data_IF_173636488928
#
_entry.id   IF_173636488928
#
_cell.length_a   1.000
_cell.length_b   1.000
_cell.length_c   1.000
_cell.angle_alpha   90.00
_cell.angle_beta   90.00
_cell.angle_gamma   90.00
#
_symmetry.space_group_name_H-M   'P 1'
#
loop_
_entity.id
_entity.type
_entity.pdbx_description
1 polymer ?
#
# COMPACT_ATOMS: atom_id res chain seq x y z
N UNK A 1 -31.90 6.40 27.37
CA UNK A 1 -30.98 7.37 27.45
C UNK A 1 -29.47 7.30 27.87
N UNK A 2 -28.36 7.13 26.94
CA UNK A 2 -27.23 6.74 27.24
C UNK A 2 -26.14 7.79 28.12
N UNK A 3 -25.90 7.55 29.10
CA UNK A 3 -25.04 7.97 29.72
C UNK A 3 -23.19 7.84 28.68
N UNK A 4 -22.97 9.70 29.01
CA UNK A 4 -22.01 10.15 28.11
C UNK A 4 -20.84 9.61 28.36
N UNK A 5 -19.37 9.35 27.59
CA UNK A 5 -18.54 8.87 27.98
C UNK A 5 -17.93 8.98 26.75
N UNK A 6 -16.10 8.24 26.97
CA UNK A 6 -15.56 8.07 26.14
C UNK A 6 -15.55 6.62 25.87
N UNK A 7 -15.03 6.38 24.48
CA UNK A 7 -15.19 5.57 23.42
C UNK A 7 -13.73 4.91 23.72
N UNK A 8 -13.63 3.88 23.68
CA UNK A 8 -12.19 3.00 23.53
C UNK A 8 -12.42 1.71 22.45
N UNK A 9 -11.44 2.30 20.95
CA UNK A 9 -11.54 1.47 20.06
C UNK A 9 -9.98 0.48 20.53
N UNK A 10 -10.43 -1.26 20.79
CA UNK A 10 -9.53 -1.42 20.76
C UNK A 10 -9.48 -3.15 19.74
N UNK A 11 -8.15 -3.48 19.61
CA UNK A 11 -8.08 -4.80 18.54
C UNK A 11 -6.61 -5.18 18.53
N UNK A 12 -6.44 -6.25 18.25
CA UNK A 12 -5.36 -6.98 17.49
C UNK A 12 -5.21 -6.88 16.49
N UNK A 13 -3.68 -7.11 15.84
CA UNK A 13 -4.17 -7.06 14.47
C UNK A 13 -2.00 -7.97 14.02
N UNK A 14 -2.27 -8.42 12.88
CA UNK A 14 -1.03 -9.01 12.15
C UNK A 14 -0.82 -7.95 10.89
N UNK A 15 0.02 -7.37 10.85
CA UNK A 15 0.34 -6.68 9.21
C UNK A 15 1.61 -6.89 8.70
N UNK A 16 1.62 -7.12 7.42
CA UNK A 16 2.67 -7.49 6.68
C UNK A 16 2.70 -7.46 5.69
N UNK A 17 3.69 -6.28 4.22
CA UNK A 17 3.68 -6.20 2.68
C UNK A 17 4.71 -6.53 2.29
N UNK A 18 4.40 -6.86 1.11
CA UNK A 18 5.61 -7.67 0.37
C UNK A 18 5.70 -6.66 -1.01
N UNK A 19 6.62 -6.81 -1.57
CA UNK A 19 6.77 -6.33 -3.06
C UNK A 19 7.71 -7.00 -3.78
N UNK A 20 8.20 -7.66 -4.66
CA UNK A 20 9.00 -8.64 -5.30
C UNK A 20 8.99 -8.23 -6.98
N UNK A 21 10.34 -8.56 -7.36
CA UNK A 21 10.43 -8.80 -8.94
C UNK A 21 11.71 -9.28 -9.08
N UNK A 22 11.99 -9.83 -9.87
CA UNK A 22 12.94 -10.85 -10.51
C UNK A 22 14.17 -10.20 -10.95
N UNK A 23 15.67 -10.49 -11.15
CA UNK A 23 16.46 -9.42 -10.74
C UNK A 23 16.68 -9.29 -12.53
N UNK A 24 15.67 -10.42 -13.80
CA UNK A 24 16.18 -10.24 -14.47
C UNK A 24 14.85 -9.91 -15.60
N UNK A 25 14.03 -8.90 -14.38
CA UNK A 25 12.58 -8.03 -15.28
C UNK A 25 13.12 -6.64 -15.78
N UNK A 26 12.51 -6.27 -16.66
CA UNK A 26 12.92 -5.37 -17.40
C UNK A 26 11.62 -4.31 -17.24
N UNK A 27 11.94 -2.68 -17.29
CA UNK A 27 11.43 -1.77 -17.13
C UNK A 27 10.43 -1.92 -18.00
N UNK A 28 8.60 -2.16 -18.05
CA UNK A 28 8.09 -1.55 -16.81
C UNK A 28 7.13 -2.33 -15.74
N UNK A 29 8.16 -3.46 -15.23
CA UNK A 29 7.71 -4.48 -14.68
C UNK A 29 7.79 -3.74 -13.24
N UNK A 30 6.16 -4.04 -12.46
CA UNK A 30 6.25 -3.28 -11.20
C UNK A 30 5.37 -4.63 -10.17
N UNK A 31 5.88 -4.33 -9.25
CA UNK A 31 4.87 -4.89 -7.98
C UNK A 31 5.13 -3.92 -6.92
N UNK A 32 3.54 -3.61 -6.19
CA UNK A 32 3.77 -2.91 -4.99
C UNK A 32 2.34 -3.64 -4.32
N UNK A 33 1.90 -3.54 -3.63
CA UNK A 33 1.12 -3.98 -1.84
C UNK A 33 1.26 -2.56 -0.64
N UNK A 34 -0.12 -2.50 -0.29
CA UNK A 34 -0.79 -1.34 0.72
C UNK A 34 -1.62 -1.75 1.79
N UNK A 35 -1.51 -1.36 2.43
CA UNK A 35 -3.07 -1.60 3.75
C UNK A 35 -3.04 -0.04 4.18
N UNK A 36 -4.35 0.14 4.48
CA UNK A 36 -4.64 1.27 5.54
C UNK A 36 -6.09 0.67 6.72
N UNK A 37 -5.84 1.76 7.46
CA UNK A 37 -6.50 1.49 8.45
C UNK A 37 -7.10 2.50 9.07
N UNK A 38 -8.57 3.26 8.88
CA UNK A 38 -9.32 4.52 9.91
C UNK A 38 -10.58 4.38 9.77
N UNK A 39 -10.46 4.80 11.46
CA UNK A 39 -11.47 5.26 12.34
C UNK A 39 -11.85 6.61 12.06
N UNK A 40 -13.57 7.03 11.79
CA UNK A 40 -13.87 7.86 12.22
C UNK A 40 -15.55 8.33 12.89
N UNK A 41 -15.70 8.84 13.53
CA UNK A 41 -16.94 9.39 14.04
C UNK A 41 -17.32 10.52 14.44
N UNK A 42 -18.32 10.55 13.61
CA UNK A 42 -19.08 11.46 12.79
C UNK A 42 -20.40 12.02 14.24
N UNK A 43 -20.44 13.25 14.63
CA UNK A 43 -21.43 13.47 15.52
C UNK A 43 -22.71 14.17 14.27
N UNK A 44 -23.88 13.33 14.48
CA UNK A 44 -25.04 13.41 13.64
C UNK A 44 -26.36 14.74 13.97
N UNK A 45 -25.75 14.82 15.18
CA UNK A 45 -26.60 16.08 15.61
C UNK A 45 -25.83 17.78 15.08
N UNK A 46 -24.52 17.45 15.48
CA UNK A 46 -23.93 18.95 14.91
C UNK A 46 -23.54 18.75 13.83
N UNK A 47 -23.80 17.74 12.72
CA UNK A 47 -23.01 17.10 11.57
C UNK A 47 -21.41 17.74 11.16
N UNK A 48 -20.97 16.99 12.01
CA UNK A 48 -19.51 17.50 12.41
C UNK A 48 -18.52 16.37 12.26
N UNK A 49 -17.43 15.71 12.06
CA UNK A 49 -16.41 14.57 12.28
C UNK A 49 -15.65 15.15 13.61
N UNK A 50 -16.00 14.25 14.72
CA UNK A 50 -15.74 14.71 15.86
C UNK A 50 -14.17 13.95 16.25
N UNK A 51 -13.72 12.44 15.62
CA UNK A 51 -12.97 11.37 15.69
C UNK A 51 -12.41 11.47 14.36
N UNK A 52 -11.09 11.27 14.24
CA UNK A 52 -10.56 10.64 13.11
C UNK A 52 -9.49 10.18 13.76
N UNK A 53 -9.20 8.62 13.73
CA UNK A 53 -7.81 8.17 13.50
C UNK A 53 -7.90 6.76 13.11
N UNK A 54 -5.80 7.25 12.53
CA UNK A 54 -5.22 6.45 11.86
C UNK A 54 -4.38 5.81 12.21
N UNK A 55 -3.77 4.38 12.60
CA UNK A 55 -2.62 4.15 13.49
C UNK A 55 -1.32 4.04 12.52
N UNK A 56 -0.57 5.50 13.20
CA UNK A 56 0.61 5.65 12.45
C UNK A 56 1.90 5.31 13.12
N UNK A 57 2.34 4.40 14.27
CA UNK A 57 2.65 4.14 14.99
C UNK A 57 3.80 5.17 16.11
N UNK A 58 4.67 4.53 16.74
CA UNK A 58 5.20 5.11 18.15
C UNK A 58 6.11 6.46 17.39
N UNK A 59 5.24 7.69 17.81
CA UNK A 59 6.22 8.77 17.79
C UNK A 59 5.12 9.37 16.74
N UNK A 60 4.15 9.21 16.46
CA UNK A 60 2.92 10.09 15.40
C UNK A 60 1.83 10.96 15.64
N UNK A 61 1.42 11.23 15.48
CA UNK A 61 -0.10 12.32 15.84
C UNK A 61 -1.12 11.76 16.28
N UNK A 62 -1.33 11.99 17.91
CA UNK A 62 -2.79 11.76 18.11
C UNK A 62 -3.83 11.99 17.01
N UNK A 63 -4.39 10.92 16.77
CA UNK A 63 -5.51 11.48 15.72
C UNK A 63 -6.63 12.42 16.02
N UNK A 64 -7.17 13.04 15.64
CA UNK A 64 -8.41 14.34 15.60
C UNK A 64 -9.16 13.33 16.80
N UNK A 65 -9.71 14.27 17.90
CA UNK A 65 -10.17 13.75 19.03
C UNK A 65 -9.94 12.25 19.79
N UNK A 66 -8.79 11.91 19.46
CA UNK A 66 -8.23 10.53 20.35
C UNK A 66 -7.87 11.53 21.84
N UNK A 67 -7.75 10.74 22.67
CA UNK A 67 -7.22 11.75 24.16
C UNK A 67 -5.51 10.85 24.72
N UNK A 68 -5.99 9.10 24.22
CA UNK A 68 -4.75 8.03 24.66
C UNK A 68 -4.78 7.31 23.69
N UNK A 69 -3.80 6.45 23.26
CA UNK A 69 -3.43 5.50 22.46
C UNK A 69 -2.69 4.25 22.73
N UNK A 70 -2.81 3.14 22.27
CA UNK A 70 -1.95 2.06 22.30
C UNK A 70 -1.67 1.78 20.55
N UNK A 71 -0.12 2.11 20.27
CA UNK A 71 0.03 1.77 18.80
C UNK A 71 1.34 1.69 18.57
N UNK A 72 1.56 0.22 18.08
CA UNK A 72 2.65 -0.44 18.23
C UNK A 72 3.54 0.10 17.15
N UNK A 73 3.14 0.09 15.71
CA UNK A 73 3.17 -0.07 14.72
C UNK A 73 2.47 0.61 13.64
N UNK A 74 3.12 1.85 12.66
CA UNK A 74 1.54 1.84 11.52
C UNK A 74 0.66 0.75 10.69
N UNK A 75 -0.41 0.88 10.74
CA UNK A 75 -1.37 0.50 9.81
C UNK A 75 -2.19 1.34 8.91
N UNK A 76 -1.16 1.76 8.36
CA UNK A 76 -1.37 2.94 6.96
C UNK A 76 0.10 3.03 6.46
N UNK A 77 0.49 1.76 5.46
CA UNK A 77 1.86 1.73 4.98
C UNK A 77 1.39 1.02 3.41
N UNK A 78 2.83 1.13 2.58
CA UNK A 78 2.81 0.55 1.46
C UNK A 78 4.69 0.03 1.24
N UNK A 79 4.40 -0.68 0.21
CA UNK A 79 5.96 -1.02 -0.34
C UNK A 79 5.80 -1.47 -2.04
N UNK A 80 6.74 -1.00 -2.88
CA UNK A 80 6.13 -1.33 -4.17
C UNK A 80 8.09 -1.74 -4.82
N UNK A 81 8.19 -2.64 -5.67
CA UNK A 81 9.18 -2.55 -6.16
C UNK A 81 9.02 -2.29 -8.04
N UNK A 82 10.11 -1.65 -8.45
CA UNK A 82 9.92 -1.67 -10.18
C UNK A 82 11.48 -1.76 -10.61
N UNK A 83 10.99 -2.54 -11.93
CA UNK A 83 12.53 -3.28 -12.37
C UNK A 83 12.88 -1.81 -12.66
N UNK A 84 14.67 -1.78 -13.16
CA UNK A 84 15.40 -2.67 -13.09
C UNK A 84 15.69 -2.95 -11.37
N UNK A 85 15.03 -2.25 -10.63
CA UNK A 85 15.64 -2.07 -9.04
C UNK A 85 14.72 -3.47 -8.22
N UNK A 86 15.38 -4.42 -8.91
CA UNK A 86 14.99 -5.28 -8.34
C UNK A 86 15.07 -6.19 -6.79
N UNK A 87 14.38 -7.53 -6.70
CA UNK A 87 14.43 -7.86 -5.18
C UNK A 87 13.57 -7.51 -4.64
N UNK A 88 13.31 -7.81 -3.25
CA UNK A 88 12.24 -7.84 -1.90
C UNK A 88 12.21 -6.23 -1.40
N UNK A 89 11.01 -6.05 -1.54
CA UNK A 89 10.74 -4.65 -0.31
C UNK A 89 9.56 -5.06 0.56
N UNK A 90 9.44 -5.23 1.67
CA UNK A 90 8.74 -5.53 2.72
C UNK A 90 8.33 -4.65 4.29
N UNK A 91 7.37 -4.48 4.57
CA UNK A 91 6.87 -4.31 6.06
C UNK A 91 7.00 -5.19 7.17
N UNK A 92 7.17 -5.56 7.84
CA UNK A 92 7.26 -6.62 8.48
C UNK A 92 8.23 -6.97 9.20
N UNK A 93 8.04 -7.60 10.66
CA UNK A 93 9.14 -7.91 11.56
C UNK A 93 10.37 -8.32 11.22
N UNK A 94 10.01 -9.00 9.98
CA UNK A 94 11.38 -9.50 9.05
C UNK A 94 10.62 -9.71 7.57
N UNK A 95 11.49 -10.40 6.99
CA UNK A 95 11.61 -10.79 5.15
C UNK A 95 10.32 -11.97 5.59
N UNK A 96 9.22 -11.95 5.19
CA UNK A 96 8.06 -13.65 5.62
C UNK A 96 7.38 -12.94 6.86
N UNK A 97 7.62 -12.18 7.67
CA UNK A 97 6.88 -12.11 9.17
C UNK A 97 6.13 -10.70 9.12
N UNK A 98 5.60 -11.42 9.73
CA UNK A 98 4.01 -10.14 9.87
C UNK A 98 4.22 -9.34 11.30
N UNK A 99 4.78 -8.04 11.16
CA UNK A 99 4.09 -7.59 12.68
C UNK A 99 3.33 -7.64 13.43
N UNK A 100 2.96 -7.89 14.59
CA UNK A 100 2.13 -8.54 15.37
C UNK A 100 1.98 -7.47 16.98
N UNK A 101 0.99 -6.91 16.51
CA UNK A 101 0.45 -6.04 18.02
C UNK A 101 -0.83 -6.31 18.51
N UNK A 102 -1.72 -5.30 19.24
CA UNK A 102 -2.73 -4.45 20.10
C UNK A 102 -2.26 -3.21 19.76
N UNK A 103 -3.91 -2.88 19.38
CA UNK A 103 -4.04 -1.21 19.44
C UNK A 103 -5.13 -0.59 20.29
N UNK A 104 -5.05 0.55 20.45
CA UNK A 104 -6.37 1.02 21.43
C UNK A 104 -6.16 2.49 20.81
N UNK A 105 -7.32 3.16 20.91
CA UNK A 105 -7.87 4.60 20.82
C UNK A 105 -8.99 5.22 21.53
N UNK A 106 -8.82 5.88 22.75
CA UNK A 106 -9.83 6.40 23.06
C UNK A 106 -10.10 7.84 22.91
N UNK A 107 -11.34 8.01 22.26
CA UNK A 107 -11.55 9.24 22.36
C UNK A 107 -11.98 10.51 23.30
N UNK A 108 -12.03 11.77 22.95
CA UNK A 108 -12.30 12.85 23.56
C UNK A 108 -13.94 11.93 24.56
N UNK A 109 -14.64 12.53 25.51
CA UNK A 109 -15.79 12.14 25.41
C UNK A 109 -17.16 12.52 25.00
N UNK A 110 -18.29 11.61 24.42
CA UNK A 110 -18.79 11.51 23.50
C UNK A 110 -20.29 12.12 24.82
N UNK A 111 -20.74 13.15 23.73
CA UNK A 111 -21.99 13.65 25.08
C UNK A 111 -23.32 12.24 24.89
N UNK A 112 -23.91 12.60 25.92
CA UNK A 112 -25.17 12.07 26.38
C UNK A 112 -26.40 12.07 25.36
N UNK A 113 -26.72 10.95 25.04
CA UNK A 113 -28.32 11.60 24.17
C UNK A 113 -27.88 11.81 22.62
N UNK A 114 -26.68 11.96 22.29
CA UNK A 114 -26.87 12.18 20.97
C UNK A 114 -26.49 11.15 19.93
N UNK A 115 -26.57 11.24 18.82
CA UNK A 115 -26.27 10.42 17.78
C UNK A 115 -24.87 10.31 17.04
N UNK A 116 -24.42 9.06 17.30
CA UNK A 116 -23.09 9.25 16.45
C UNK A 116 -22.78 7.75 15.52
N UNK A 117 -22.03 8.88 14.41
CA UNK A 117 -21.76 7.52 13.24
C UNK A 117 -20.70 6.84 13.60
N UNK A 118 -20.11 5.73 13.89
CA UNK A 118 -18.66 5.00 13.80
C UNK A 118 -18.92 4.55 12.64
N UNK A 119 -17.17 5.21 11.54
CA UNK A 119 -16.98 4.42 10.50
C UNK A 119 -15.68 3.89 10.16
N UNK A 120 -15.52 2.51 10.23
CA UNK A 120 -14.23 1.79 9.89
C UNK A 120 -13.87 1.85 8.30
N UNK A 121 -12.94 2.71 8.18
CA UNK A 121 -12.47 1.69 6.67
C UNK A 121 -11.03 0.96 6.93
N UNK A 122 -11.05 0.23 5.90
CA UNK A 122 -9.78 -0.73 5.77
C UNK A 122 -9.94 -1.49 4.40
N UNK A 123 -8.74 -0.81 3.98
CA UNK A 123 -8.61 -1.78 2.74
C UNK A 123 -6.98 -2.64 3.07
N UNK A 124 -6.48 -3.56 2.13
CA UNK A 124 -5.43 -3.98 1.93
C UNK A 124 -5.57 -4.94 0.41
N UNK A 125 -4.31 -4.27 -0.45
CA UNK A 125 -4.35 -4.27 -1.69
C UNK A 125 -2.94 -5.15 -2.51
N UNK A 126 -2.61 -5.72 -3.06
CA UNK A 126 -1.51 -6.22 -4.14
C UNK A 126 -1.89 -6.21 -5.79
N UNK A 127 -0.84 -5.93 -5.92
CA UNK A 127 -0.82 -5.45 -7.45
C UNK A 127 0.53 -6.22 -8.31
N UNK A 128 0.72 -7.09 -8.73
CA UNK A 128 1.79 -6.74 -10.34
C UNK A 128 1.42 -6.61 -11.45
N UNK A 129 2.66 -6.31 -12.36
CA UNK A 129 2.76 -5.91 -13.85
C UNK A 129 4.02 -6.46 -14.04
N UNK A 130 3.81 -7.64 -14.82
CA UNK A 130 5.22 -8.23 -15.22
C UNK A 130 5.03 -7.86 -16.77
N UNK A 131 6.46 -7.42 -17.28
CA UNK A 131 6.57 -7.01 -18.56
C UNK A 131 7.55 -8.15 -18.98
N UNK A 132 6.87 -9.33 -20.16
CA UNK A 132 7.43 -9.93 -20.63
C UNK A 132 8.78 -9.33 -22.02
N UNK A 133 9.41 -8.88 -21.47
CA UNK A 133 10.91 -8.85 -22.92
C UNK A 133 10.62 -9.44 -24.26
N UNK A 134 9.61 -9.48 -24.70
CA UNK A 134 9.63 -10.22 -26.40
C UNK A 134 10.93 -10.31 -26.79
N UNK A 135 11.57 -11.60 -27.31
CA UNK A 135 12.64 -11.48 -27.52
C UNK A 135 12.84 -10.61 -29.13
N UNK A 136 13.56 -9.80 -29.62
CA UNK A 136 13.18 -9.38 -30.80
C UNK A 136 13.08 -10.25 -31.84
N UNK A 137 11.68 -10.57 -32.62
CA UNK A 137 11.54 -11.19 -33.75
C UNK A 137 12.79 -11.62 -34.28
N UNK A 138 13.27 -12.59 -34.66
CA UNK A 138 14.37 -13.52 -35.46
C UNK A 138 13.76 -12.14 -37.14
N UNK A 139 12.55 -12.41 -37.52
CA UNK A 139 12.23 -11.50 -38.73
C UNK A 139 12.96 -10.04 -38.77
N UNK A 140 13.37 -9.18 -37.74
CA UNK A 140 13.99 -8.39 -37.45
C UNK A 140 15.63 -8.34 -37.97
N UNK A 141 16.17 -9.01 -36.95
CA UNK A 141 17.47 -10.14 -37.81
C UNK A 141 17.68 -10.23 -39.23
N UNK A 142 16.64 -10.95 -39.82
CA UNK A 142 16.55 -11.68 -41.17
C UNK A 142 16.43 -10.33 -41.65
N UNK A 143 15.22 -9.44 -41.46
CA UNK A 143 15.05 -8.07 -42.71
C UNK A 143 16.69 -7.23 -42.67
N UNK A 144 17.28 -7.24 -41.27
CA UNK A 144 18.42 -6.73 -41.49
C UNK A 144 19.42 -7.38 -42.27
N UNK A 145 19.60 -8.59 -42.15
CA UNK A 145 20.42 -9.52 -43.09
C UNK A 145 19.76 -9.31 -44.30
N UNK A 146 18.56 -9.53 -44.73
CA UNK A 146 18.21 -9.22 -45.95
C UNK A 146 18.49 -7.90 -46.75
N UNK A 147 18.51 -6.64 -46.05
CA UNK A 147 18.95 -5.72 -46.38
C UNK A 147 20.35 -5.43 -46.85
N UNK A 148 21.58 -6.05 -46.04
CA UNK A 148 22.77 -6.16 -46.03
C UNK A 148 23.10 -6.76 -47.48
N UNK A 149 22.15 -8.41 -47.47
CA UNK A 149 22.15 -8.30 -48.56
C UNK A 149 22.07 -7.86 -49.60
N UNK A 150 20.81 -7.21 -50.23
CA UNK A 150 20.37 -6.41 -51.15
C UNK A 150 21.38 -5.29 -51.54
N UNK A 151 21.88 -4.53 -50.23
CA UNK A 151 22.75 -3.24 -50.36
C UNK A 151 24.03 -3.99 -50.82
N UNK A 152 25.08 -5.11 -51.02
CA UNK A 152 25.79 -6.23 -51.38
C UNK A 152 25.78 -6.60 -52.95
N UNK A 153 24.55 -7.14 -53.08
CA UNK A 153 24.26 -7.23 -54.34
C UNK A 153 24.14 -6.49 -55.29
N UNK A 154 23.67 -4.54 -55.02
CA UNK A 154 23.70 -3.65 -56.01
C UNK A 154 25.13 -3.29 -56.10
N UNK A 155 25.88 -3.56 -55.72
CA UNK A 155 27.29 -3.03 -55.85
C UNK A 155 27.88 -4.17 -56.47
N UNK A 156 27.75 -5.10 -56.93
CA UNK A 156 28.24 -6.31 -57.87
C UNK A 156 27.68 -5.94 -59.18
N UNK A 157 26.61 -5.18 -59.44
CA UNK A 157 26.37 -4.06 -60.71
C UNK A 157 26.83 -3.12 -61.02
N UNK A 158 27.35 -2.34 -60.60
CA UNK A 158 28.32 -1.08 -60.87
C UNK A 158 29.50 -1.49 -61.29
#
# INVERSE_FOLDING_TARGET
>A
MGEGGAFTFSFDARAYLEAWSANDEVFPTAASSAYNLTFTIDDLEAGANIVTWAPDGPGGSLGTGIVSEIDPFSLNDNVGRNAPFNGTSFRGDSEGVAFVGTWSGTTIPLLANNTYQLTIRSSAEADAREVVALPEPATVALMGLGMLGLGLSRRRRS
#
